data_IF_595721867634
#
_entry.id   IF_595721867634
#
_cell.length_a   1.000
_cell.length_b   1.000
_cell.length_c   1.000
_cell.angle_alpha   90.00
_cell.angle_beta   90.00
_cell.angle_gamma   90.00
#
_symmetry.space_group_name_H-M   'P 1'
#
loop_
_entity.id
_entity.type
_entity.pdbx_description
1 polymer ?
#
# COMPACT_ATOMS: atom_id res chain seq x y z
N UNK A 1 10.29 0.58 -3.50
CA UNK A 1 10.25 1.13 -4.24
C UNK A 1 11.60 0.24 -5.02
N UNK A 2 12.31 -0.61 -4.53
CA UNK A 2 13.09 -1.32 -4.79
C UNK A 2 13.05 -2.05 -6.71
N UNK A 3 11.98 -2.29 -6.82
CA UNK A 3 11.43 -2.01 -8.14
C UNK A 3 10.91 -1.63 -8.71
N UNK A 4 11.16 0.19 -9.06
CA UNK A 4 10.83 0.96 -9.95
C UNK A 4 11.80 1.04 -10.92
N UNK A 5 10.98 1.17 -11.74
CA UNK A 5 11.84 1.57 -13.09
C UNK A 5 11.57 2.69 -13.84
N UNK A 6 12.14 3.30 -14.67
CA UNK A 6 11.71 4.69 -14.87
C UNK A 6 10.59 4.17 -16.49
N UNK A 7 10.66 3.56 -16.88
CA UNK A 7 9.87 3.19 -18.07
C UNK A 7 9.36 1.39 -18.29
N UNK A 8 8.54 1.78 -17.40
CA UNK A 8 7.43 0.19 -17.19
C UNK A 8 7.24 -0.55 -18.93
N UNK A 9 7.10 -1.82 -18.74
CA UNK A 9 7.19 -2.03 -19.98
C UNK A 9 5.51 -1.75 -20.73
N UNK A 10 4.72 -2.36 -20.17
CA UNK A 10 3.43 -1.84 -19.90
C UNK A 10 2.39 -0.72 -20.12
N UNK A 11 3.49 0.50 -19.90
CA UNK A 11 2.83 1.71 -19.92
C UNK A 11 3.44 1.98 -20.92
N UNK A 12 4.71 1.59 -21.57
CA UNK A 12 5.03 1.94 -22.95
C UNK A 12 4.40 1.39 -24.12
N UNK A 13 3.64 0.12 -23.76
CA UNK A 13 3.06 -0.29 -24.49
C UNK A 13 1.78 0.08 -25.03
N UNK A 14 1.52 1.32 -23.99
CA UNK A 14 0.03 2.30 -24.69
C UNK A 14 0.20 2.68 -25.58
N UNK A 15 -0.68 2.52 -26.68
CA UNK A 15 -0.63 2.76 -27.77
C UNK A 15 -0.79 4.35 -28.24
N UNK A 16 -2.16 4.96 -27.08
CA UNK A 16 -2.31 6.60 -27.34
C UNK A 16 -1.36 7.03 -26.99
N UNK A 17 -0.51 8.07 -27.13
CA UNK A 17 0.48 9.47 -27.13
C UNK A 17 0.18 10.05 -25.56
N UNK A 18 -1.69 10.26 -25.40
CA UNK A 18 -1.53 11.44 -24.56
C UNK A 18 -1.79 10.18 -23.04
N UNK A 19 -2.45 9.70 -23.49
CA UNK A 19 -2.78 8.06 -22.31
C UNK A 19 -1.58 7.67 -21.94
N UNK A 20 -0.98 7.42 -22.60
CA UNK A 20 0.44 6.92 -22.27
C UNK A 20 1.50 7.97 -21.16
N UNK A 21 1.26 9.37 -21.75
CA UNK A 21 2.22 10.21 -20.88
C UNK A 21 1.29 10.54 -20.06
N UNK A 22 0.36 10.43 -20.06
CA UNK A 22 -0.39 10.52 -18.58
C UNK A 22 -0.04 9.52 -17.54
N UNK A 23 -0.12 8.38 -18.09
CA UNK A 23 0.14 6.96 -17.20
C UNK A 23 1.57 7.23 -16.61
N UNK A 24 2.47 7.36 -17.70
CA UNK A 24 4.24 7.97 -17.33
C UNK A 24 4.19 9.17 -16.31
N UNK A 25 2.92 9.83 -15.88
CA UNK A 25 3.01 10.92 -15.01
C UNK A 25 2.71 10.46 -14.15
N UNK A 26 1.71 9.62 -13.86
CA UNK A 26 0.89 9.20 -12.39
C UNK A 26 2.51 8.29 -12.24
N UNK A 27 2.85 7.65 -12.79
CA UNK A 27 3.54 6.42 -12.38
C UNK A 27 4.84 7.69 -11.45
N UNK A 28 5.28 8.12 -12.91
CA UNK A 28 6.36 9.11 -11.49
C UNK A 28 5.80 9.74 -9.89
N UNK A 29 4.83 9.46 -9.64
CA UNK A 29 4.30 10.80 -8.25
C UNK A 29 4.15 9.36 -7.55
N UNK A 30 4.51 7.87 -7.58
CA UNK A 30 4.94 7.36 -6.66
C UNK A 30 6.36 7.26 -5.72
N UNK A 31 7.51 7.82 -6.35
CA UNK A 31 8.62 8.75 -5.80
C UNK A 31 8.16 9.59 -5.14
N UNK A 32 6.90 10.53 -5.05
CA UNK A 32 6.61 11.91 -4.61
C UNK A 32 5.84 11.31 -3.23
N UNK A 33 4.73 10.45 -3.64
CA UNK A 33 3.49 9.80 -2.49
C UNK A 33 4.59 8.76 -1.46
N UNK A 34 5.46 7.67 -2.37
CA UNK A 34 6.23 7.01 -1.16
C UNK A 34 6.63 7.22 0.13
N UNK A 35 6.58 6.87 0.88
CA UNK A 35 6.82 7.13 2.92
C UNK A 35 7.33 5.70 3.49
N UNK A 36 8.42 6.05 4.42
CA UNK A 36 8.54 5.07 4.80
C UNK A 36 8.52 5.82 6.96
N UNK A 37 8.44 4.89 7.70
CA UNK A 37 7.83 5.23 9.03
C UNK A 37 9.32 4.61 9.60
N UNK A 38 10.27 5.73 10.92
CA UNK A 38 11.36 5.62 11.64
C UNK A 38 11.19 4.73 12.42
N UNK A 39 11.81 3.82 12.72
CA UNK A 39 11.99 2.95 13.85
C UNK A 39 11.81 3.46 15.40
N UNK A 40 12.31 5.01 15.44
CA UNK A 40 12.12 5.16 16.37
C UNK A 40 10.35 5.53 17.50
N UNK A 41 9.42 5.57 16.25
CA UNK A 41 7.95 5.10 16.25
C UNK A 41 7.74 4.09 16.95
N UNK A 42 8.53 3.16 16.52
CA UNK A 42 8.00 1.77 17.07
C UNK A 42 8.78 1.39 18.53
N UNK A 43 9.85 2.13 18.63
CA UNK A 43 10.70 2.11 19.88
C UNK A 43 10.10 2.98 20.78
N UNK A 44 8.92 4.29 20.71
CA UNK A 44 8.88 5.53 21.16
C UNK A 44 7.62 5.85 21.18
N UNK A 45 6.43 4.81 21.28
CA UNK A 45 5.28 4.44 19.92
C UNK A 45 4.06 6.08 21.14
N UNK A 46 4.37 5.88 22.50
CA UNK A 46 3.42 6.83 23.18
C UNK A 46 4.29 8.30 22.49
N UNK A 47 4.91 8.80 21.82
CA UNK A 47 5.80 10.00 21.52
C UNK A 47 4.91 10.41 20.09
N UNK A 48 4.32 9.62 19.97
CA UNK A 48 3.73 9.95 18.40
C UNK A 48 2.04 9.49 18.26
N UNK A 49 1.87 10.43 16.89
CA UNK A 49 0.59 10.13 17.03
C UNK A 49 0.49 8.75 15.91
N UNK A 50 1.54 8.67 14.91
CA UNK A 50 1.43 7.50 13.66
C UNK A 50 1.93 6.02 14.45
N UNK A 51 0.98 5.45 13.92
CA UNK A 51 1.41 4.52 14.05
C UNK A 51 2.46 3.59 13.08
N UNK A 52 3.36 2.55 14.28
CA UNK A 52 4.83 1.96 13.05
C UNK A 52 3.95 1.31 12.11
N UNK A 53 4.60 0.77 11.18
CA UNK A 53 4.15 -0.30 10.09
C UNK A 53 5.84 -0.33 9.45
N UNK A 54 6.10 -1.70 9.03
CA UNK A 54 7.19 -2.29 9.08
C UNK A 54 8.18 -2.11 7.71
N UNK A 55 7.21 -1.51 6.79
CA UNK A 55 7.36 -1.27 4.87
C UNK A 55 6.99 0.22 4.57
N UNK A 56 7.79 0.68 3.50
CA UNK A 56 6.94 1.73 2.65
C UNK A 56 5.87 1.49 2.62
N UNK A 57 5.05 2.81 2.24
CA UNK A 57 3.44 2.68 1.48
C UNK A 57 3.64 4.45 0.97
N UNK A 58 2.14 4.21 0.55
CA UNK A 58 2.08 5.67 -0.46
C UNK A 58 0.61 6.73 0.57
N UNK A 59 1.45 8.26 0.54
CA UNK A 59 -0.10 9.01 0.86
C UNK A 59 -1.17 9.14 -0.24
N UNK A 60 -2.35 9.50 0.22
CA UNK A 60 -2.92 10.14 -1.23
C UNK A 60 -1.94 11.19 -1.46
N UNK A 61 -1.74 12.31 -0.68
CA UNK A 61 -0.82 13.58 -1.49
C UNK A 61 -1.25 14.07 -0.38
N UNK A 62 -0.52 15.97 -0.69
CA UNK A 62 -1.19 17.34 -0.10
C UNK A 62 -1.33 17.18 1.53
N UNK A 63 -2.03 17.53 2.26
CA UNK A 63 -1.73 17.58 3.51
C UNK A 63 -1.77 16.00 4.30
N UNK A 64 -2.08 15.29 3.44
CA UNK A 64 -2.03 13.51 4.35
C UNK A 64 -0.75 13.42 4.55
N UNK A 65 -0.63 12.63 5.81
CA UNK A 65 0.87 11.93 5.65
C UNK A 65 0.95 10.94 6.72
N UNK A 66 -0.20 9.92 6.18
CA UNK A 66 -0.30 8.87 6.85
C UNK A 66 -0.95 7.80 5.84
N UNK A 67 -0.94 6.53 6.09
CA UNK A 67 -1.42 5.48 5.38
C UNK A 67 -3.09 5.10 5.71
N UNK A 68 -3.89 5.61 5.01
CA UNK A 68 -5.25 5.29 4.59
C UNK A 68 -5.64 4.14 3.95
N UNK A 69 -6.81 3.23 4.62
CA UNK A 69 -7.11 2.09 4.58
C UNK A 69 -7.66 1.52 2.85
N UNK A 70 -8.79 2.58 2.80
CA UNK A 70 -9.77 2.10 1.14
C UNK A 70 -8.77 3.10 -0.03
N UNK A 71 -7.78 4.19 0.61
CA UNK A 71 -7.81 4.53 -0.58
C UNK A 71 -6.29 4.00 -0.94
N UNK A 72 -5.85 2.96 0.08
CA UNK A 72 -4.34 2.25 -0.55
C UNK A 72 -5.01 1.36 -1.56
N UNK A 73 -6.02 0.21 -1.84
CA UNK A 73 -6.82 -0.40 -2.65
C UNK A 73 -5.92 0.47 -4.06
N UNK A 74 -6.70 1.80 -4.33
CA UNK A 74 -6.50 1.99 -5.64
C UNK A 74 -5.14 2.28 -6.08
N UNK A 75 -4.23 2.37 -4.88
CA UNK A 75 -3.09 2.65 -4.89
C UNK A 75 -2.42 1.17 -5.39
N UNK A 76 -2.58 0.52 -4.74
CA UNK A 76 -2.01 -1.67 -4.86
C UNK A 76 -2.10 -1.84 -6.22
N UNK A 77 -3.77 -0.97 -6.92
CA UNK A 77 -4.02 -1.53 -8.56
C UNK A 77 -3.09 -0.48 -9.45
N UNK A 78 -2.58 0.78 -8.84
CA UNK A 78 -1.92 1.40 -9.95
C UNK A 78 -0.51 0.89 -9.81
N UNK A 79 -0.35 0.34 -8.63
CA UNK A 79 1.40 -0.22 -8.43
C UNK A 79 0.98 -1.42 -9.10
N UNK A 80 0.60 -2.05 -9.25
CA UNK A 80 0.08 -3.19 -10.03
C UNK A 80 0.39 -3.13 -11.58
N UNK A 81 -0.51 -1.93 -12.03
CA UNK A 81 -0.08 -1.57 -12.86
C UNK A 81 1.40 -0.81 -13.72
N UNK A 82 2.06 -0.52 -12.96
CA UNK A 82 2.88 -0.07 -13.21
C UNK A 82 4.39 -0.88 -12.48
N UNK A 83 3.71 -2.47 -12.97
CA UNK A 83 4.93 -3.49 -12.50
C UNK A 83 5.67 -3.51 -10.76
N UNK A 84 4.60 -2.78 -10.11
CA UNK A 84 5.74 -2.49 -8.86
C UNK A 84 5.11 -3.25 -8.07
N UNK A 85 4.95 -4.56 -8.13
CA UNK A 85 4.84 -5.72 -7.51
C UNK A 85 5.22 -5.78 -5.82
N UNK A 86 6.73 -5.43 -5.33
CA UNK A 86 7.06 -5.38 -4.21
C UNK A 86 6.52 -4.51 -3.34
N UNK A 87 6.65 -3.49 -4.08
CA UNK A 87 6.35 -1.67 -3.52
C UNK A 87 4.56 -1.87 -3.21
N UNK A 88 3.58 -2.98 -4.01
CA UNK A 88 2.38 -3.75 -3.70
C UNK A 88 2.45 -4.16 -1.86
N UNK A 89 3.07 -5.30 -2.38
CA UNK A 89 3.29 -6.56 -1.43
C UNK A 89 3.35 -5.77 -0.16
N UNK A 90 4.52 -5.03 -0.30
CA UNK A 90 4.60 -4.15 0.93
C UNK A 90 3.75 -3.46 1.68
N UNK A 91 2.80 -2.90 0.92
CA UNK A 91 1.67 -2.11 1.21
C UNK A 91 0.62 -3.08 2.41
N UNK A 92 -0.11 -4.51 1.85
CA UNK A 92 -0.59 -5.63 1.97
C UNK A 92 -0.36 -5.34 3.26
N UNK A 93 1.57 -5.85 3.07
CA UNK A 93 2.12 -6.02 4.66
C UNK A 93 1.85 -5.20 5.79
N UNK A 94 1.56 -4.11 5.36
CA UNK A 94 1.72 -3.06 6.25
C UNK A 94 0.36 -3.18 6.76
N UNK A 95 -1.26 -3.66 6.22
CA UNK A 95 -1.88 -3.94 6.55
C UNK A 95 -2.37 -5.21 7.63
N UNK A 96 -1.60 -6.44 6.74
CA UNK A 96 -1.55 -7.22 7.72
C UNK A 96 -0.56 -7.47 9.23
N UNK A 97 0.56 -6.43 9.01
CA UNK A 97 0.93 -5.53 10.25
C UNK A 97 -0.18 -5.30 11.46
N UNK A 98 -0.90 -4.41 10.66
CA UNK A 98 -1.91 -3.19 11.71
C UNK A 98 -3.24 -4.60 12.32
N UNK A 99 -3.40 -5.06 11.18
CA UNK A 99 -4.79 -6.53 11.50
C UNK A 99 -3.98 -7.28 12.58
N UNK A 100 -2.75 -7.78 12.64
CA UNK A 100 -2.16 -8.75 13.58
C UNK A 100 -2.23 -8.00 15.35
N UNK A 101 -1.38 -6.57 14.76
CA UNK A 101 -1.55 -5.48 16.32
C UNK A 101 -2.73 -5.20 17.17
N UNK A 102 -3.76 -4.79 15.98
CA UNK A 102 -4.86 -4.15 16.57
C UNK A 102 -6.07 -4.71 16.66
N UNK A 103 -6.50 -6.01 15.77
CA UNK A 103 -7.06 -6.74 15.38
C UNK A 103 -8.14 -6.10 14.04
N UNK A 104 -7.72 -5.44 13.37
CA UNK A 104 -8.68 -4.78 12.37
C UNK A 104 -7.61 -3.92 11.36
N UNK A 105 -7.78 -3.08 10.47
CA UNK A 105 -7.57 -2.01 9.80
C UNK A 105 -8.23 -0.59 10.33
N UNK A 106 -6.80 0.12 10.32
CA UNK A 106 -7.89 1.59 10.85
C UNK A 106 -7.93 2.38 10.12
N UNK A 107 -8.37 3.22 9.79
CA UNK A 107 -9.04 4.10 8.55
C UNK A 107 -7.90 4.65 7.97
N UNK A 108 -6.95 5.28 9.33
CA UNK A 108 -5.52 5.12 9.12
C UNK A 108 -4.54 5.00 9.80
N UNK A 109 -3.27 4.87 9.95
CA UNK A 109 -2.33 4.88 10.89
C UNK A 109 -2.16 5.37 11.87
N UNK A 110 -3.05 6.23 12.92
CA UNK A 110 -2.86 7.10 13.77
C UNK A 110 -3.65 6.42 14.69
N UNK A 111 -2.93 7.30 16.19
CA UNK A 111 -3.66 6.37 17.37
C UNK A 111 -5.10 7.00 17.47
N UNK A 112 -5.35 7.95 17.01
CA UNK A 112 -6.93 8.86 16.81
C UNK A 112 -7.62 8.02 16.09
N UNK A 113 -7.47 6.97 15.04
CA UNK A 113 -8.12 5.70 14.20
C UNK A 113 -8.64 4.67 14.74
N UNK A 114 -7.73 4.19 16.04
CA UNK A 114 -8.02 2.95 16.74
C UNK A 114 -9.55 3.05 16.92
N UNK A 115 -10.53 3.60 16.69
CA UNK A 115 -11.86 3.04 17.07
C UNK A 115 -12.78 3.62 15.41
N UNK A 116 -12.09 3.38 14.23
CA UNK A 116 -12.85 3.76 13.56
C UNK A 116 -12.13 2.76 12.29
N UNK A 117 -13.10 2.30 11.24
CA UNK A 117 -12.27 1.83 10.23
C UNK A 117 -12.86 2.27 8.51
N UNK A 118 -12.53 1.29 7.46
CA UNK A 118 -13.22 2.18 6.46
C UNK A 118 -13.50 1.37 5.32
N UNK A 119 -13.98 0.91 4.06
CA UNK A 119 -14.66 0.07 3.81
C UNK A 119 -13.57 -1.15 3.65
N UNK A 120 -14.00 -2.14 3.74
CA UNK A 120 -12.89 -2.89 3.57
C UNK A 120 -12.46 -3.80 2.87
N UNK A 121 -11.08 -3.23 1.75
CA UNK A 121 -10.42 -3.29 1.33
C UNK A 121 -9.61 -4.56 0.64
N UNK A 122 -8.65 -5.61 2.09
CA UNK A 122 -8.06 -5.75 1.93
C UNK A 122 -7.82 -6.85 1.42
N UNK A 123 -8.62 -7.99 1.28
CA UNK A 123 -9.14 -9.18 0.62
C UNK A 123 -9.09 -8.58 -0.99
N UNK A 124 -9.64 -7.81 -1.28
CA UNK A 124 -9.28 -7.58 -2.51
C UNK A 124 -7.95 -7.01 -3.19
N UNK A 125 -7.31 -6.07 -2.41
CA UNK A 125 -5.88 -5.91 -2.18
C UNK A 125 -5.06 -7.30 -2.31
N UNK A 126 -5.41 -8.28 -1.79
CA UNK A 126 -4.43 -9.79 -1.70
C UNK A 126 -5.04 -10.62 -3.13
N UNK A 127 -6.21 -10.35 -3.44
CA UNK A 127 -6.60 -11.22 -4.58
C UNK A 127 -5.76 -10.24 -5.75
N UNK A 128 -6.07 -9.00 -5.94
CA UNK A 128 -5.78 -8.21 -7.36
C UNK A 128 -4.13 -8.36 -7.27
N UNK A 129 -3.31 -8.55 -6.29
CA UNK A 129 -1.93 -8.72 -5.88
C UNK A 129 -2.08 -10.31 -6.50
N UNK A 130 -2.40 -11.15 -5.48
CA UNK A 130 -1.95 -12.55 -6.11
C UNK A 130 -2.54 -13.06 -7.64
N UNK A 131 -3.43 -12.29 -8.04
CA UNK A 131 -4.03 -12.63 -9.79
C UNK A 131 -2.75 -12.44 -10.51
N UNK A 132 -1.97 -11.54 -10.22
CA UNK A 132 -0.68 -10.43 -11.40
C UNK A 132 0.13 -11.66 -10.80
N UNK A 133 0.70 -11.63 -9.72
CA UNK A 133 2.01 -12.30 -9.27
C UNK A 133 2.49 -14.10 -8.96
N UNK A 134 0.97 -14.62 -8.63
CA UNK A 134 0.76 -15.89 -8.91
C UNK A 134 1.38 -16.20 -7.36
N UNK A 135 1.84 -15.52 -6.26
CA UNK A 135 2.59 -16.01 -5.01
C UNK A 135 1.82 -16.18 -3.87
N UNK A 136 1.89 -17.56 -4.09
CA UNK A 136 0.66 -18.62 -3.28
C UNK A 136 1.65 -18.75 -1.59
N UNK A 137 2.62 -18.45 -1.50
CA UNK A 137 3.17 -18.21 -0.33
C UNK A 137 3.30 -16.93 0.68
N UNK A 138 2.89 -15.96 -0.01
CA UNK A 138 2.14 -14.54 0.19
C UNK A 138 0.41 -14.47 0.54
N UNK A 139 -0.22 -15.42 -0.40
CA UNK A 139 -1.52 -15.48 -0.25
C UNK A 139 -2.00 -15.89 1.26
N UNK A 140 -0.66 -18.13 1.19
CA UNK A 140 -1.30 -18.35 2.31
C UNK A 140 -0.80 -17.32 3.53
N UNK A 141 0.12 -16.79 3.53
CA UNK A 141 0.91 -15.73 4.93
C UNK A 141 0.03 -15.39 5.21
N UNK A 142 -1.34 -14.68 3.77
CA UNK A 142 -2.31 -13.31 4.42
C UNK A 142 -3.79 -13.97 4.95
N UNK A 143 -4.00 -15.22 5.08
CA UNK A 143 -4.95 -16.57 5.60
C UNK A 143 -5.33 -15.60 6.96
N UNK A 144 -4.81 -15.66 7.97
CA UNK A 144 -4.70 -15.21 9.26
C UNK A 144 -5.65 -13.94 9.29
N UNK A 145 -4.68 -12.89 8.54
CA UNK A 145 -5.59 -11.38 8.36
C UNK A 145 -6.22 -11.84 8.00
N UNK A 146 -6.90 -12.45 6.57
CA UNK A 146 -8.44 -11.84 6.05
C UNK A 146 -9.16 -12.58 7.33
N UNK A 147 -9.18 -13.78 7.55
CA UNK A 147 -9.99 -14.37 8.43
C UNK A 147 -10.98 -13.18 9.84
N UNK A 148 -9.37 -12.27 10.27
CA UNK A 148 -9.51 -11.47 11.18
C UNK A 148 -10.35 -10.33 10.72
N UNK A 149 -10.92 -9.46 9.95
CA UNK A 149 -11.32 -8.80 9.26
C UNK A 149 -12.77 -8.46 8.74
#
# INVERSE_FOLDING_TARGET
MSDWVDDPEYLISIDDDEMRRFALEIHALWKKLCRTIKTEVKEHPKRYSILYVPNEFMIPGGRFRELYYWDSYWVVKGLIASGMHETAKHIIGNFQYLIRQYGFVPSGNRNYYLRRTQPPMFIPMVYEYHTVTEDDQFLISSLEAMETV
#
